data_IF_373961378602
#
_entry.id   IF_373961378602
#
_cell.length_a   1.000
_cell.length_b   1.000
_cell.length_c   1.000
_cell.angle_alpha   90.00
_cell.angle_beta   90.00
_cell.angle_gamma   90.00
#
_symmetry.space_group_name_H-M   'P 1'
#
loop_
_entity.id
_entity.type
_entity.pdbx_description
1 polymer ?
#
# COMPACT_ATOMS: atom_id res chain seq x y z
N UNK A 1 20.10 -4.42 28.18
CA UNK A 1 21.24 -3.42 27.18
C UNK A 1 22.35 -4.16 26.32
N UNK A 2 22.58 -3.38 25.23
CA UNK A 2 23.84 -3.97 24.68
C UNK A 2 25.20 -3.61 25.19
N UNK A 3 26.32 -4.23 24.98
CA UNK A 3 27.90 -3.87 25.01
C UNK A 3 27.93 -2.94 24.04
N UNK A 4 28.66 -2.07 24.05
CA UNK A 4 29.16 -1.40 23.16
C UNK A 4 29.73 -1.96 21.64
N UNK A 5 29.96 -2.78 22.09
CA UNK A 5 30.77 -4.33 20.68
C UNK A 5 29.33 -4.90 20.02
N UNK A 6 28.34 -4.70 20.71
CA UNK A 6 27.06 -4.77 19.93
C UNK A 6 26.14 -3.93 19.73
N UNK A 7 26.32 -2.90 19.72
CA UNK A 7 25.82 -1.47 19.45
C UNK A 7 26.47 -1.04 18.20
N UNK A 8 27.96 -1.46 18.27
CA UNK A 8 28.71 -1.53 16.88
C UNK A 8 28.60 -2.36 15.79
N UNK A 9 28.03 -3.65 16.08
CA UNK A 9 28.08 -4.63 15.20
C UNK A 9 26.78 -4.32 14.74
N UNK A 10 25.78 -3.72 15.08
CA UNK A 10 24.09 -3.13 14.93
C UNK A 10 24.63 -2.34 13.32
N UNK A 11 25.35 -1.26 14.14
CA UNK A 11 25.25 -0.13 13.30
C UNK A 11 26.26 -0.65 12.00
N UNK A 12 26.97 -1.34 12.09
CA UNK A 12 27.73 -2.11 11.30
C UNK A 12 26.60 -2.72 9.77
N UNK A 13 25.64 -3.42 10.39
CA UNK A 13 24.97 -4.15 9.68
C UNK A 13 23.40 -3.29 8.94
N UNK A 14 23.24 -2.16 9.74
CA UNK A 14 22.64 -0.60 9.32
C UNK A 14 23.08 -0.59 8.16
N UNK A 15 24.32 0.17 8.26
CA UNK A 15 25.31 1.00 6.82
C UNK A 15 25.42 0.28 6.20
N UNK A 16 26.07 -1.26 6.22
CA UNK A 16 26.29 -1.92 4.90
C UNK A 16 25.54 -3.53 4.34
N UNK A 17 24.38 -3.16 5.25
CA UNK A 17 23.73 -4.66 5.17
C UNK A 17 23.98 -5.44 5.67
N UNK A 18 23.64 -7.21 4.76
CA UNK A 18 24.03 -8.50 5.67
C UNK A 18 25.29 -8.42 5.11
N UNK A 19 26.22 -9.34 5.68
CA UNK A 19 27.65 -9.50 5.50
C UNK A 19 28.09 -10.83 6.52
N UNK A 20 29.21 -11.33 6.18
CA UNK A 20 29.63 -12.43 6.89
C UNK A 20 29.98 -11.71 7.86
N UNK A 21 30.44 -12.88 9.32
CA UNK A 21 31.17 -12.66 10.77
C UNK A 21 32.46 -12.11 10.56
N UNK A 22 33.46 -12.56 9.31
CA UNK A 22 34.60 -11.81 9.05
C UNK A 22 34.85 -10.77 9.18
N UNK A 23 33.64 -10.22 7.99
CA UNK A 23 33.71 -8.64 7.46
C UNK A 23 33.04 -7.35 8.71
N UNK A 24 32.36 -7.94 9.51
CA UNK A 24 31.89 -7.23 10.81
C UNK A 24 33.40 -7.04 11.64
N UNK A 25 33.99 -8.60 12.34
CA UNK A 25 35.09 -8.54 12.37
C UNK A 25 35.70 -7.36 12.36
N UNK A 26 36.59 -7.56 10.73
CA UNK A 26 37.30 -6.75 10.20
C UNK A 26 36.89 -4.94 10.30
N UNK A 27 35.62 -4.74 9.83
CA UNK A 27 35.39 -3.57 10.48
C UNK A 27 35.50 -2.74 11.84
N UNK A 28 35.55 -3.82 12.83
CA UNK A 28 36.09 -3.05 14.25
C UNK A 28 37.23 -3.38 14.66
N UNK A 29 38.00 -3.69 13.65
CA UNK A 29 39.46 -3.57 13.65
C UNK A 29 39.78 -5.01 13.87
N UNK A 30 39.00 -5.75 13.89
CA UNK A 30 39.24 -7.05 14.81
C UNK A 30 39.65 -8.23 13.41
N UNK A 31 40.69 -8.97 13.87
CA UNK A 31 40.99 -10.35 13.23
C UNK A 31 40.61 -11.69 12.60
N UNK A 32 39.63 -11.83 13.41
CA UNK A 32 39.15 -13.55 13.49
C UNK A 32 37.49 -13.15 14.27
N UNK A 33 36.79 -13.75 13.00
CA UNK A 33 35.14 -13.99 13.46
C UNK A 33 34.80 -14.79 14.50
N UNK A 34 35.69 -15.27 15.01
CA UNK A 34 35.87 -15.82 16.56
C UNK A 34 35.55 -14.81 17.79
N UNK A 35 35.76 -13.29 17.35
CA UNK A 35 35.92 -12.76 18.19
C UNK A 35 34.43 -11.97 18.48
N UNK A 36 33.89 -11.77 17.07
CA UNK A 36 32.30 -11.79 17.61
C UNK A 36 31.62 -12.59 17.04
N UNK A 37 32.17 -13.92 17.03
CA UNK A 37 30.49 -14.82 17.36
C UNK A 37 30.00 -14.75 18.77
N UNK A 38 30.57 -15.08 19.70
CA UNK A 38 29.82 -14.39 21.03
C UNK A 38 28.59 -13.68 21.05
N UNK A 39 28.64 -12.75 20.37
CA UNK A 39 27.89 -11.50 19.88
C UNK A 39 26.44 -11.37 19.44
N UNK A 40 26.77 -12.26 18.22
CA UNK A 40 26.08 -12.32 17.05
C UNK A 40 25.21 -13.36 17.62
N UNK A 41 25.82 -14.69 18.29
CA UNK A 41 25.04 -15.06 18.82
C UNK A 41 23.85 -14.93 20.01
N UNK A 42 24.81 -14.52 20.35
CA UNK A 42 23.38 -13.32 21.96
C UNK A 42 22.97 -12.47 21.35
N UNK A 43 23.17 -12.18 20.26
CA UNK A 43 21.76 -10.91 19.76
C UNK A 43 20.97 -11.82 18.56
N UNK A 44 21.39 -12.75 18.21
CA UNK A 44 20.49 -13.60 17.48
C UNK A 44 19.04 -14.31 18.33
N UNK A 45 19.71 -14.84 19.96
CA UNK A 45 19.05 -15.29 20.94
C UNK A 45 18.04 -13.97 21.32
N UNK A 46 18.43 -12.76 21.06
CA UNK A 46 17.39 -11.72 21.76
C UNK A 46 16.42 -11.19 20.41
N UNK A 47 16.62 -11.89 19.83
CA UNK A 47 15.31 -11.61 18.03
C UNK A 47 16.13 -9.56 17.31
N UNK A 48 17.07 -9.53 17.57
CA UNK A 48 18.23 -8.76 17.18
C UNK A 48 18.61 -8.68 15.52
N UNK A 49 19.42 -9.52 15.68
CA UNK A 49 20.10 -9.80 14.40
C UNK A 49 19.98 -11.75 13.67
N UNK A 50 19.70 -11.43 12.46
CA UNK A 50 19.14 -13.23 11.69
C UNK A 50 20.57 -13.76 11.04
N UNK A 51 20.41 -14.95 10.72
CA UNK A 51 21.88 -15.70 10.32
C UNK A 51 21.09 -16.18 9.24
N UNK A 52 21.69 -15.90 7.88
CA UNK A 52 21.02 -16.80 6.99
C UNK A 52 22.15 -18.07 6.45
N UNK A 53 21.90 -19.05 7.17
CA UNK A 53 22.64 -20.71 7.51
C UNK A 53 23.14 -20.69 5.27
N UNK A 54 22.60 -20.57 4.49
CA UNK A 54 22.75 -21.04 3.35
C UNK A 54 23.79 -19.99 2.76
N UNK A 55 24.17 -18.96 3.07
CA UNK A 55 25.07 -17.95 2.43
C UNK A 55 26.07 -17.42 3.99
N UNK A 56 25.56 -18.10 5.39
CA UNK A 56 26.49 -17.32 6.35
C UNK A 56 26.41 -16.10 6.56
N UNK A 57 25.62 -15.38 6.34
CA UNK A 57 25.18 -13.86 6.48
C UNK A 57 24.58 -13.76 7.63
N UNK A 58 24.80 -12.03 8.29
CA UNK A 58 24.35 -12.13 9.08
C UNK A 58 23.53 -11.05 8.92
N UNK A 59 22.28 -10.59 9.62
CA UNK A 59 21.53 -9.10 8.95
C UNK A 59 21.14 -8.98 10.16
N UNK A 60 20.58 -7.69 10.27
CA UNK A 60 19.54 -7.17 11.48
C UNK A 60 18.01 -8.13 11.13
N UNK A 61 17.66 -8.81 12.55
CA UNK A 61 16.62 -9.12 12.31
C UNK A 61 15.24 -8.36 11.99
N UNK A 62 14.45 -8.95 11.06
CA UNK A 62 13.24 -8.41 10.15
C UNK A 62 12.06 -9.22 10.59
N UNK A 63 11.62 -9.10 11.36
CA UNK A 63 10.08 -10.03 11.64
C UNK A 63 8.93 -9.96 10.34
N UNK A 64 9.16 -8.77 10.01
CA UNK A 64 8.45 -8.63 8.75
C UNK A 64 8.78 -9.08 7.35
N UNK A 65 9.82 -9.58 7.42
CA UNK A 65 10.48 -10.30 6.14
C UNK A 65 11.05 -12.09 6.13
N UNK A 66 10.57 -12.50 7.23
CA UNK A 66 11.24 -13.75 7.43
C UNK A 66 10.07 -14.45 7.33
N UNK A 67 8.75 -14.22 7.12
CA UNK A 67 7.64 -14.63 7.60
C UNK A 67 6.10 -14.34 6.28
N UNK A 68 6.45 -13.10 6.38
CA UNK A 68 5.45 -12.67 4.94
C UNK A 68 6.25 -11.93 4.03
N UNK A 69 5.69 -13.52 2.75
CA UNK A 69 4.94 -12.92 1.68
C UNK A 69 4.16 -12.22 2.28
N UNK A 70 3.65 -10.84 1.66
CA UNK A 70 2.42 -10.22 2.19
C UNK A 70 1.53 -10.97 1.23
N UNK A 71 0.74 -12.44 2.04
CA UNK A 71 -0.48 -12.64 1.34
C UNK A 71 -0.97 -11.64 1.38
N UNK A 72 -1.40 -11.21 0.01
CA UNK A 72 -2.05 -10.13 -0.19
C UNK A 72 -3.22 -9.70 0.55
N UNK A 73 -3.24 -9.00 1.64
CA UNK A 73 -4.75 -8.72 2.31
C UNK A 73 -5.56 -8.78 1.59
N UNK A 74 -6.41 -10.38 1.41
CA UNK A 74 -7.95 -10.25 0.57
C UNK A 74 -8.77 -9.99 1.31
N UNK A 75 -9.08 -8.66 0.73
CA UNK A 75 -10.24 -8.02 1.09
C UNK A 75 -11.65 -8.82 0.26
N UNK A 76 -11.88 -9.01 1.25
CA UNK A 76 -13.55 -10.46 0.51
C UNK A 76 -14.06 -9.49 0.99
N UNK A 77 -14.73 -8.76 0.03
CA UNK A 77 -15.44 -7.21 0.50
C UNK A 77 -16.77 -8.31 -0.20
N UNK A 78 -17.90 -8.35 0.53
CA UNK A 78 -19.04 -9.16 0.49
C UNK A 78 -20.19 -8.76 0.07
N UNK A 79 -20.24 -6.75 0.04
CA UNK A 79 -20.86 -5.74 -1.37
C UNK A 79 -20.45 -5.97 -2.69
N UNK A 80 -21.13 -6.25 -3.92
CA UNK A 80 -20.76 -5.80 -4.67
C UNK A 80 -20.57 -4.99 -5.48
N UNK A 81 -20.43 -3.92 -4.59
CA UNK A 81 -20.48 -2.48 -5.24
C UNK A 81 -19.45 -1.73 -4.21
N UNK A 82 -18.35 -1.34 -4.70
CA UNK A 82 -17.47 -0.03 -4.47
C UNK A 82 -17.80 1.39 -4.93
N UNK A 83 -18.53 2.09 -3.97
CA UNK A 83 -19.07 3.57 -4.51
C UNK A 83 -17.56 4.10 -3.69
N UNK A 84 -17.23 4.94 -4.44
CA UNK A 84 -15.95 5.89 -4.24
C UNK A 84 -16.36 7.60 -4.68
N UNK A 85 -16.55 8.24 -3.67
CA UNK A 85 -16.90 9.70 -4.28
C UNK A 85 -15.71 10.67 -4.22
N UNK A 86 -14.99 11.33 -4.88
CA UNK A 86 -13.99 12.30 -4.99
C UNK A 86 -14.61 13.59 -4.99
N UNK A 87 -14.93 14.52 -4.22
CA UNK A 87 -15.75 15.64 -4.34
C UNK A 87 -15.11 17.06 -4.24
N UNK A 88 -13.60 16.86 -4.44
CA UNK A 88 -13.16 18.31 -4.36
C UNK A 88 -12.67 18.80 -5.44
N UNK A 89 -11.56 19.52 -5.39
CA UNK A 89 -10.24 20.25 -6.57
C UNK A 89 -9.37 19.21 -6.39
N UNK A 90 -8.74 18.36 -7.75
CA UNK A 90 -7.75 17.51 -7.59
C UNK A 90 -8.48 16.12 -7.12
N UNK A 91 -9.81 15.50 -7.58
CA UNK A 91 -9.88 14.47 -7.44
C UNK A 91 -8.75 12.97 -8.32
N UNK A 92 -8.42 12.13 -8.31
CA UNK A 92 -7.67 11.36 -8.77
C UNK A 92 -7.78 9.60 -7.83
N UNK A 93 -7.64 8.97 -8.65
CA UNK A 93 -8.51 7.57 -8.36
C UNK A 93 -6.96 6.81 -9.36
N UNK A 94 -5.86 6.14 -8.49
CA UNK A 94 -5.02 5.48 -9.10
C UNK A 94 -5.00 3.96 -8.81
N UNK A 95 -5.29 3.11 -10.04
CA UNK A 95 -4.63 1.70 -9.34
C UNK A 95 -3.39 1.63 -9.95
N UNK A 96 -1.90 1.03 -9.19
CA UNK A 96 -1.07 0.82 -9.30
C UNK A 96 -0.89 -0.42 -9.23
N UNK A 97 0.61 -1.45 -10.06
CA UNK A 97 1.08 -2.65 -9.08
C UNK A 97 -0.05 -3.78 -9.42
N UNK A 98 -0.57 -3.57 -10.09
CA UNK A 98 -1.67 -4.75 -10.08
C UNK A 98 -1.78 -5.52 -11.76
N UNK A 99 -1.82 -7.12 -11.66
CA UNK A 99 -1.22 -7.81 -13.36
C UNK A 99 -2.25 -8.22 -13.89
N UNK A 100 -3.54 -7.91 -13.21
CA UNK A 100 -5.10 -8.13 -13.78
C UNK A 100 -5.98 -7.39 -13.13
N UNK A 101 -6.39 -6.20 -14.31
CA UNK A 101 -7.84 -5.55 -13.99
C UNK A 101 -8.87 -5.39 -15.23
N UNK A 102 -9.60 -6.08 -14.47
CA UNK A 102 -10.80 -6.15 -15.00
C UNK A 102 -11.79 -5.00 -15.00
N UNK A 103 -11.91 -4.10 -16.06
CA UNK A 103 -13.14 -3.16 -16.15
C UNK A 103 -14.22 -3.85 -17.08
N UNK A 104 -15.32 -4.49 -16.18
CA UNK A 104 -16.25 -5.04 -16.95
C UNK A 104 -17.14 -4.16 -18.27
N UNK A 105 -18.15 -4.38 -18.66
CA UNK A 105 -19.05 -3.78 -19.71
C UNK A 105 -20.16 -3.65 -19.21
N UNK A 106 -20.62 -2.14 -20.05
CA UNK A 106 -21.60 -1.19 -19.10
C UNK A 106 -20.93 0.00 -18.55
N UNK A 107 -19.71 0.76 -18.27
CA UNK A 107 -19.17 1.49 -17.70
C UNK A 107 -20.01 2.51 -18.33
N UNK A 108 -20.52 4.07 -17.36
CA UNK A 108 -20.99 4.64 -18.06
C UNK A 108 -20.52 6.43 -17.58
N UNK A 109 -19.61 6.88 -18.38
CA UNK A 109 -18.74 7.87 -18.04
C UNK A 109 -19.11 9.03 -18.35
N UNK A 110 -19.95 9.66 -17.43
CA UNK A 110 -20.13 11.13 -17.18
C UNK A 110 -19.23 12.07 -17.03
N UNK A 111 -19.34 13.05 -18.29
CA UNK A 111 -18.37 14.48 -17.77
C UNK A 111 -19.29 14.97 -16.92
N UNK A 112 -18.37 15.51 -15.69
CA UNK A 112 -18.72 16.38 -14.59
C UNK A 112 -18.90 18.06 -15.41
N UNK A 113 -20.15 18.43 -16.34
CA UNK A 113 -20.38 19.53 -16.44
C UNK A 113 -20.55 20.35 -15.33
N UNK A 114 -18.69 21.24 -15.34
CA UNK A 114 -18.87 22.23 -14.33
C UNK A 114 -19.49 23.35 -14.47
N UNK A 115 -20.91 23.24 -13.29
CA UNK A 115 -21.98 24.23 -13.20
C UNK A 115 -21.14 25.06 -12.59
N UNK A 116 -20.81 26.42 -13.36
CA UNK A 116 -20.03 27.13 -13.03
C UNK A 116 -20.61 29.12 -13.78
N UNK A 117 -21.75 29.10 -13.61
CA UNK A 117 -22.39 30.07 -14.02
C UNK A 117 -23.45 30.68 -12.91
N UNK A 118 -23.09 31.37 -11.57
CA UNK A 118 -24.03 32.22 -11.37
C UNK A 118 -23.99 33.42 -11.52
N UNK A 119 -24.87 34.11 -12.53
CA UNK A 119 -25.64 35.43 -12.33
C UNK A 119 -25.04 36.36 -12.88
N UNK A 120 -25.31 36.99 -14.05
CA UNK A 120 -25.75 38.11 -14.10
C UNK A 120 -26.67 38.20 -14.71
N UNK A 121 -28.13 39.14 -14.45
CA UNK A 121 -29.38 39.43 -14.86
C UNK A 121 -29.44 40.06 -16.46
N UNK A 122 -30.46 39.51 -17.04
CA UNK A 122 -30.96 40.20 -18.34
C UNK A 122 -32.81 39.39 -18.24
N UNK A 123 -33.81 40.43 -18.08
CA UNK A 123 -35.08 40.15 -18.20
C UNK A 123 -35.14 38.96 -19.61
N UNK A 124 -36.57 37.89 -18.94
CA UNK A 124 -37.01 37.27 -20.26
C UNK A 124 -38.26 36.09 -19.38
N UNK A 125 -39.37 36.53 -18.82
CA UNK A 125 -40.08 35.41 -18.59
C UNK A 125 -41.09 35.38 -19.62
N UNK A 126 -40.26 33.85 -19.91
CA UNK A 126 -41.97 33.11 -21.21
C UNK A 126 -42.10 31.31 -20.14
N UNK A 127 -42.46 31.24 -19.47
CA UNK A 127 -43.15 29.46 -19.06
C UNK A 127 -43.42 28.96 -20.42
N UNK A 128 -43.14 27.35 -20.75
CA UNK A 128 -43.95 26.90 -21.29
C UNK A 128 -44.96 26.50 -21.24
N UNK A 129 -45.67 26.75 -22.11
CA UNK A 129 -47.42 25.84 -21.86
C UNK A 129 -47.26 24.43 -21.57
N UNK A 130 -48.62 24.66 -20.96
CA UNK A 130 -48.73 23.17 -20.02
C UNK A 130 -49.79 22.30 -21.35
N UNK A 131 -49.15 21.27 -21.65
CA UNK A 131 -49.93 20.23 -22.56
C UNK A 131 -50.56 19.26 -22.39
N UNK A 132 -51.85 19.14 -21.80
CA UNK A 132 -52.43 17.88 -21.05
C UNK A 132 -52.32 16.71 -22.14
N UNK A 133 -51.90 15.54 -21.75
CA UNK A 133 -52.44 14.52 -22.19
C UNK A 133 -52.28 12.85 -21.38
N UNK A 134 -53.75 13.08 -20.77
CA UNK A 134 -54.17 11.85 -20.53
C UNK A 134 -53.23 10.74 -20.11
N UNK A 135 -53.52 10.04 -19.02
CA UNK A 135 -53.22 8.49 -18.54
C UNK A 135 -54.28 7.43 -19.45
N UNK A 136 -53.89 6.89 -19.94
CA UNK A 136 -54.14 5.39 -20.39
C UNK A 136 -53.68 4.03 -19.73
N UNK A 137 -54.16 3.76 -18.54
CA UNK A 137 -53.84 2.39 -17.94
C UNK A 137 -54.59 1.32 -19.11
N UNK A 138 -54.11 0.50 -19.77
CA UNK A 138 -54.36 -0.75 -20.03
C UNK A 138 -53.50 -2.12 -19.48
N UNK A 139 -54.86 -2.56 -18.37
CA UNK A 139 -54.88 -3.91 -18.35
C UNK A 139 -54.05 -5.16 -19.65
N UNK A 140 -53.65 -5.62 -18.92
CA UNK A 140 -53.10 -7.05 -19.42
C UNK A 140 -53.77 -8.24 -18.64
N UNK A 141 -54.66 -9.20 -18.81
CA UNK A 141 -55.18 -10.32 -18.50
C UNK A 141 -54.49 -11.12 -19.05
N UNK A 142 -54.77 -12.34 -18.18
CA UNK A 142 -54.02 -13.76 -18.37
C UNK A 142 -53.85 -14.40 -19.04
#
# INVERSE_FOLDING_TARGET
QLTKQQEDIYRILENHGPCKALTISQKLGKKTAKEVNPDLYAMRRKHLLDLDEKSSTWAIYRPDLAGRNPAPAIIYQKNPINMICQNGPNNHISIGNSESIQIGHGNVIVRPTASGENGTGARGHRAPHRAAAEQKWQHQPK
#
